data_IF_651507410295
#
_entry.id   IF_651507410295
#
_cell.length_a   1.000
_cell.length_b   1.000
_cell.length_c   1.000
_cell.angle_alpha   90.00
_cell.angle_beta   90.00
_cell.angle_gamma   90.00
#
_symmetry.space_group_name_H-M   'P 1'
#
loop_
_entity.id
_entity.type
_entity.pdbx_description
1 polymer ?
#
# COMPACT_ATOMS: atom_id res chain seq x y z
N UNK A 1 4.01 -13.51 -50.46
CA UNK A 1 4.77 -12.93 -49.05
C UNK A 1 4.37 -13.64 -48.23
N UNK A 2 5.18 -14.42 -47.48
CA UNK A 2 4.62 -15.26 -45.99
C UNK A 2 4.06 -14.71 -45.08
N UNK A 3 3.14 -15.56 -44.83
CA UNK A 3 2.04 -14.85 -43.88
C UNK A 3 2.93 -15.07 -42.47
N UNK A 4 2.63 -14.16 -41.86
CA UNK A 4 3.07 -13.49 -40.62
C UNK A 4 2.45 -14.26 -39.26
N UNK A 5 3.17 -15.41 -38.52
CA UNK A 5 2.24 -15.63 -37.18
C UNK A 5 1.30 -14.95 -36.40
N UNK A 6 0.52 -15.67 -36.56
CA UNK A 6 -0.43 -14.79 -35.02
C UNK A 6 0.46 -14.47 -33.99
N UNK A 7 -0.14 -13.43 -33.46
CA UNK A 7 0.48 -12.81 -32.17
C UNK A 7 2.39 -12.67 -32.63
N UNK A 8 2.53 -11.85 -33.72
CA UNK A 8 4.04 -11.05 -34.03
C UNK A 8 3.70 -10.13 -35.48
N UNK A 9 4.57 -9.43 -35.09
CA UNK A 9 4.74 -8.40 -35.78
C UNK A 9 5.62 -7.86 -36.65
N UNK A 10 5.79 -7.73 -37.99
CA UNK A 10 6.68 -7.93 -38.90
C UNK A 10 7.56 -5.93 -39.11
N UNK A 11 8.72 -6.09 -38.43
CA UNK A 11 9.87 -4.69 -38.30
C UNK A 11 10.44 -4.87 -39.06
N UNK A 12 10.41 -3.81 -40.00
CA UNK A 12 11.47 -3.77 -40.89
C UNK A 12 12.02 -4.61 -41.85
N UNK A 13 12.98 -5.66 -40.80
CA UNK A 13 13.97 -6.84 -41.42
C UNK A 13 13.04 -7.98 -41.07
N UNK A 14 12.77 -7.94 -39.69
CA UNK A 14 12.84 -9.09 -38.47
C UNK A 14 11.17 -9.63 -38.20
N UNK A 15 10.46 -10.40 -37.69
CA UNK A 15 9.15 -10.52 -36.92
C UNK A 15 9.36 -10.68 -35.40
N UNK A 16 9.09 -9.86 -34.91
CA UNK A 16 9.12 -9.77 -33.29
C UNK A 16 7.75 -10.12 -33.28
N UNK A 17 8.12 -10.74 -31.54
CA UNK A 17 6.10 -11.31 -30.88
C UNK A 17 6.08 -10.08 -30.54
N UNK A 18 4.60 -9.60 -30.78
CA UNK A 18 3.59 -8.56 -30.06
C UNK A 18 4.14 -8.65 -28.50
N UNK A 19 4.32 -7.24 -28.47
CA UNK A 19 4.31 -7.23 -27.22
C UNK A 19 3.03 -7.46 -26.62
N UNK A 20 3.21 -8.41 -25.66
CA UNK A 20 1.53 -8.57 -24.98
C UNK A 20 0.79 -7.16 -24.52
N UNK A 21 -0.13 -6.75 -24.50
CA UNK A 21 -1.08 -5.42 -24.05
C UNK A 21 -0.34 -5.13 -23.08
N UNK A 22 0.42 -3.92 -23.88
CA UNK A 22 1.29 -3.25 -22.95
C UNK A 22 -0.03 -2.83 -21.97
N UNK A 23 -0.71 -2.45 -21.88
CA UNK A 23 -2.23 -2.31 -21.09
C UNK A 23 -2.46 -3.32 -20.32
N UNK A 24 -2.17 -3.95 -19.60
CA UNK A 24 -3.04 -4.07 -18.53
C UNK A 24 -2.94 -2.84 -17.57
N UNK A 25 -4.00 -2.64 -17.64
CA UNK A 25 -4.22 -1.69 -16.69
C UNK A 25 -4.29 -1.67 -15.45
N UNK A 26 -2.87 -1.62 -15.55
CA UNK A 26 -3.11 -1.67 -13.54
C UNK A 26 -3.11 -0.67 -13.26
N UNK A 27 -4.05 -0.78 -11.98
CA UNK A 27 -4.22 0.16 -10.77
C UNK A 27 -3.16 1.00 -10.81
N UNK A 28 -3.54 1.88 -11.19
CA UNK A 28 -2.28 3.33 -10.84
C UNK A 28 -1.75 3.07 -9.59
N UNK A 29 -0.30 3.44 -9.30
CA UNK A 29 0.42 3.28 -7.71
C UNK A 29 -0.34 4.35 -6.88
N UNK A 30 -1.18 5.56 -7.85
CA UNK A 30 -1.85 6.28 -6.45
C UNK A 30 -3.12 5.58 -6.29
N UNK A 31 -3.90 4.90 -6.81
CA UNK A 31 -5.12 4.26 -6.83
C UNK A 31 -4.66 3.33 -5.61
N UNK A 32 -3.69 2.21 -5.71
CA UNK A 32 -3.12 1.74 -4.57
C UNK A 32 -2.48 2.14 -3.47
N UNK A 33 -2.14 3.05 -3.17
CA UNK A 33 -1.97 3.71 -2.53
C UNK A 33 -3.06 4.12 -1.55
N UNK A 34 -3.66 5.23 -2.02
CA UNK A 34 -5.26 5.42 -1.76
C UNK A 34 -5.67 4.47 -1.05
N UNK A 35 -5.92 3.28 -2.04
CA UNK A 35 -6.66 2.11 -1.16
C UNK A 35 -5.78 1.38 0.07
N UNK A 36 -4.85 1.78 0.40
CA UNK A 36 -3.78 1.12 1.39
C UNK A 36 -4.22 2.53 2.48
N UNK A 37 -4.06 3.41 2.38
CA UNK A 37 -4.61 4.16 3.60
C UNK A 37 -6.21 4.71 3.30
N UNK A 38 -7.22 4.55 2.81
CA UNK A 38 -8.43 4.04 3.86
C UNK A 38 -8.26 2.36 4.29
N UNK A 39 -7.48 1.56 4.19
CA UNK A 39 -8.08 0.52 5.00
C UNK A 39 -6.88 0.71 6.26
N UNK A 40 -5.84 1.44 5.98
CA UNK A 40 -4.75 1.88 7.44
C UNK A 40 -5.74 2.82 8.49
N UNK A 41 -6.64 4.04 7.67
CA UNK A 41 -7.72 5.06 8.52
C UNK A 41 -8.54 3.97 9.28
N UNK A 42 -8.85 2.89 8.52
CA UNK A 42 -10.46 1.88 8.88
C UNK A 42 -10.09 1.74 10.12
N UNK A 43 -8.63 0.67 10.02
CA UNK A 43 -8.35 -0.46 11.45
C UNK A 43 -7.69 0.54 12.64
N UNK A 44 -7.28 2.23 12.48
CA UNK A 44 -6.91 2.84 13.36
C UNK A 44 -8.99 3.23 13.81
N UNK A 45 -9.55 3.72 12.89
CA UNK A 45 -11.24 3.97 13.61
C UNK A 45 -12.11 2.74 14.55
N UNK A 46 -11.95 1.62 13.66
CA UNK A 46 -12.71 0.43 14.54
C UNK A 46 -11.96 -0.17 14.49
N UNK A 47 -10.43 -0.16 15.13
CA UNK A 47 -10.05 -1.66 15.65
C UNK A 47 -9.59 -2.32 14.30
N UNK A 48 -8.45 -2.92 13.91
CA UNK A 48 -7.97 -3.66 13.68
C UNK A 48 -8.11 -5.16 14.81
N UNK A 49 -8.77 -6.10 14.67
CA UNK A 49 -9.07 -6.96 15.83
C UNK A 49 -7.97 -7.42 16.40
N UNK A 50 -7.65 -7.03 17.51
CA UNK A 50 -6.61 -8.07 18.80
C UNK A 50 -4.95 -7.98 18.16
N UNK A 51 -4.53 -6.84 17.75
CA UNK A 51 -3.16 -6.83 17.41
C UNK A 51 -2.19 -5.86 18.07
N UNK A 52 -2.02 -5.90 19.21
CA UNK A 52 -1.28 -4.90 20.32
C UNK A 52 -1.32 -3.46 20.89
N UNK A 53 -2.28 -3.22 21.26
CA UNK A 53 -2.03 -2.73 22.38
C UNK A 53 -0.90 -2.46 23.00
N UNK A 54 -0.32 -2.08 22.50
CA UNK A 54 1.52 -1.56 23.15
C UNK A 54 1.11 -1.05 24.35
N UNK A 55 1.54 -1.77 25.20
CA UNK A 55 0.71 -1.52 26.98
C UNK A 55 1.47 -0.09 26.98
N UNK A 56 0.54 0.70 27.37
CA UNK A 56 0.86 1.92 27.58
C UNK A 56 1.66 1.87 28.67
N UNK A 57 2.75 2.46 28.83
CA UNK A 57 3.07 2.71 30.39
C UNK A 57 2.24 3.40 31.11
N UNK A 58 1.81 3.02 32.42
CA UNK A 58 0.61 3.82 33.02
C UNK A 58 1.80 4.68 33.88
N UNK A 59 1.02 6.42 33.57
CA UNK A 59 1.62 7.23 33.95
C UNK A 59 1.76 7.03 35.59
N UNK A 60 3.06 6.74 35.87
CA UNK A 60 3.26 7.15 36.74
C UNK A 60 2.92 8.44 37.65
N UNK A 61 1.52 8.08 38.79
CA UNK A 61 1.38 9.64 39.45
C UNK A 61 2.41 10.43 39.89
N UNK A 62 2.39 11.19 39.38
CA UNK A 62 3.57 12.60 40.37
C UNK A 62 2.85 12.52 41.80
N UNK A 63 3.46 11.84 42.23
CA UNK A 63 3.26 12.62 43.99
C UNK A 63 3.64 14.26 43.65
N UNK A 64 2.64 15.13 44.01
CA UNK A 64 2.66 16.47 44.51
C UNK A 64 3.43 16.50 46.05
N UNK A 65 4.48 17.18 46.26
CA UNK A 65 5.37 17.32 47.24
C UNK A 65 4.32 18.47 48.04
N UNK A 66 4.13 18.11 49.14
CA UNK A 66 3.70 19.38 49.58
C UNK A 66 4.45 20.11 50.39
N UNK A 67 4.59 21.33 49.63
CA UNK A 67 5.49 22.74 50.10
C UNK A 67 4.59 22.91 52.09
N UNK A 68 5.86 21.99 53.22
CA UNK A 68 5.72 22.26 54.32
C UNK A 68 5.98 23.72 54.24
N UNK A 69 4.72 24.58 54.65
CA UNK A 69 5.40 25.50 55.75
C UNK A 69 5.19 25.91 56.83
N UNK A 70 6.08 26.47 57.17
CA UNK A 70 6.74 26.72 58.75
C UNK A 70 7.93 27.88 58.39
#
# INVERSE_FOLDING_TARGET
MPKVPDGYVRVSSYIRRKPGPRKAKGLSVWAIAGLCAVVWLWGQVFGFGDGSAEQQPAPKPGVSAPAGGQ
#
